data_IF_533142679781
#
_entry.id   IF_533142679781
#
_cell.length_a   1.000
_cell.length_b   1.000
_cell.length_c   1.000
_cell.angle_alpha   90.00
_cell.angle_beta   90.00
_cell.angle_gamma   90.00
#
_symmetry.space_group_name_H-M   'P 1'
#
loop_
_entity.id
_entity.type
_entity.pdbx_description
1 polymer ?
#
# COMPACT_ATOMS: atom_id res chain seq x y z
N UNK A 1 7.47 -20.84 16.56
CA UNK A 1 6.27 -21.12 16.47
C UNK A 1 5.89 -21.15 17.66
N UNK A 2 4.95 -20.62 18.05
CA UNK A 2 4.53 -20.17 19.77
C UNK A 2 3.22 -19.81 19.28
N UNK A 3 2.30 -21.12 19.88
CA UNK A 3 0.87 -21.46 19.95
C UNK A 3 0.62 -20.29 21.44
N UNK A 4 -0.65 -19.39 21.37
CA UNK A 4 -1.19 -19.08 21.95
C UNK A 4 -2.84 -18.76 21.22
N UNK A 5 -4.13 -19.65 21.49
CA UNK A 5 -5.20 -19.46 21.10
C UNK A 5 -6.01 -19.38 19.40
N UNK A 6 -6.21 -20.73 18.81
CA UNK A 6 -6.91 -20.51 17.42
C UNK A 6 -6.46 -19.52 16.29
N UNK A 7 -5.44 -18.49 16.42
CA UNK A 7 -5.19 -17.76 15.68
C UNK A 7 -3.77 -17.85 15.01
N UNK A 8 -4.17 -17.86 13.64
CA UNK A 8 -2.08 -17.90 12.69
C UNK A 8 -1.72 -16.54 11.98
N UNK A 9 -1.15 -16.19 13.11
CA UNK A 9 -0.18 -15.22 12.21
C UNK A 9 0.90 -15.52 11.76
N UNK A 10 1.23 -15.30 10.47
CA UNK A 10 2.13 -15.79 10.00
C UNK A 10 3.69 -14.94 9.99
N UNK A 11 4.27 -14.66 10.79
CA UNK A 11 5.31 -13.86 10.14
C UNK A 11 6.60 -14.37 9.62
N UNK A 12 6.47 -13.94 8.26
CA UNK A 12 7.50 -14.47 7.44
C UNK A 12 9.15 -13.79 8.26
N UNK A 13 9.65 -14.86 9.18
CA UNK A 13 10.88 -14.18 9.41
C UNK A 13 12.40 -15.02 8.52
N UNK A 14 12.83 -13.36 7.75
CA UNK A 14 14.08 -13.33 6.65
C UNK A 14 15.49 -13.88 7.60
N UNK A 15 14.82 -15.53 7.34
CA UNK A 15 16.37 -16.05 8.35
C UNK A 15 17.68 -15.83 7.71
N UNK A 16 18.74 -14.67 7.55
CA UNK A 16 20.01 -15.12 7.40
C UNK A 16 20.77 -15.57 8.93
N UNK A 17 20.90 -16.63 9.00
CA UNK A 17 21.45 -17.42 10.12
C UNK A 17 23.51 -17.02 10.41
N UNK A 18 23.68 -16.19 10.64
CA UNK A 18 25.22 -15.66 10.96
C UNK A 18 25.50 -14.12 10.93
N UNK A 19 25.03 -13.24 12.22
CA UNK A 19 25.78 -12.60 13.16
C UNK A 19 25.06 -11.73 13.81
N UNK A 20 24.64 -11.69 15.23
CA UNK A 20 24.25 -10.67 15.97
C UNK A 20 25.37 -9.52 15.83
N UNK A 21 23.57 -8.41 16.41
CA UNK A 21 24.00 -7.56 16.27
C UNK A 21 23.19 -6.96 14.35
N UNK A 22 22.08 -6.14 14.53
CA UNK A 22 21.87 -4.70 15.32
C UNK A 22 19.97 -4.53 15.42
N UNK A 23 19.78 -4.33 16.41
CA UNK A 23 18.12 -3.78 17.04
C UNK A 23 18.51 -2.43 16.49
N UNK A 24 17.67 -2.36 15.38
CA UNK A 24 18.02 -0.55 15.01
C UNK A 24 16.74 -0.43 15.17
N UNK A 25 16.30 0.54 16.16
CA UNK A 25 15.26 1.12 16.89
C UNK A 25 14.59 1.86 16.28
N UNK A 26 13.40 1.38 15.09
CA UNK A 26 12.58 1.62 14.16
C UNK A 26 11.21 1.62 14.82
N UNK A 27 10.67 2.39 16.12
CA UNK A 27 9.30 1.88 16.76
C UNK A 27 8.56 1.75 15.87
N UNK A 28 8.53 0.48 15.43
CA UNK A 28 7.17 -0.43 15.20
C UNK A 28 5.79 -0.70 15.48
N UNK A 29 6.12 -0.38 17.23
CA UNK A 29 5.28 -0.69 18.37
C UNK A 29 3.72 -0.15 17.44
N UNK A 30 3.69 0.46 16.97
CA UNK A 30 2.41 1.07 16.29
C UNK A 30 1.22 0.22 15.28
N UNK A 31 2.04 -0.50 14.51
CA UNK A 31 1.85 -1.55 13.19
C UNK A 31 1.13 -2.94 14.15
N UNK A 32 1.44 -3.30 14.84
CA UNK A 32 1.47 -4.47 16.06
C UNK A 32 -0.22 -3.99 16.53
N UNK A 33 -0.63 -2.53 16.49
CA UNK A 33 -1.59 -2.19 17.47
C UNK A 33 -2.91 -2.23 16.22
N UNK A 34 -2.20 -1.68 15.21
CA UNK A 34 -2.97 -1.94 14.18
C UNK A 34 -3.81 -2.95 13.52
N UNK A 35 -2.79 -4.28 13.26
CA UNK A 35 -3.22 -5.67 12.98
C UNK A 35 -3.92 -6.26 14.19
N UNK A 36 -3.54 -6.19 15.46
CA UNK A 36 -4.37 -6.61 15.88
C UNK A 36 -6.30 -6.38 16.09
N UNK A 37 -6.85 -5.17 15.73
CA UNK A 37 -8.10 -5.03 15.04
C UNK A 37 -8.86 -6.27 13.93
N UNK A 38 -7.74 -5.87 12.73
CA UNK A 38 -7.86 -7.24 11.98
C UNK A 38 -7.74 -8.52 12.36
N UNK A 39 -7.56 -9.11 13.39
CA UNK A 39 -7.09 -10.14 14.08
C UNK A 39 -8.79 -10.15 15.14
N UNK A 40 -9.12 -9.28 15.49
CA UNK A 40 -10.18 -9.20 16.28
C UNK A 40 -11.47 -9.29 15.28
N UNK A 41 -11.29 -8.95 14.08
CA UNK A 41 -12.66 -8.93 12.89
C UNK A 41 -12.21 -10.46 11.69
N UNK A 42 -11.66 -11.29 12.37
CA UNK A 42 -11.48 -12.69 11.50
C UNK A 42 -10.61 -12.59 10.83
N UNK A 43 -9.63 -11.76 10.48
CA UNK A 43 -8.89 -12.01 9.14
C UNK A 43 -7.70 -12.53 9.33
N UNK A 44 -6.88 -13.30 8.13
CA UNK A 44 -5.71 -13.71 8.32
C UNK A 44 -5.47 -12.76 7.86
N UNK A 45 -4.42 -12.18 8.48
CA UNK A 45 -2.95 -11.35 8.08
C UNK A 45 -1.93 -11.38 8.30
N UNK A 46 -1.50 -11.41 6.96
CA UNK A 46 0.45 -11.34 6.65
C UNK A 46 0.88 -10.11 6.36
N UNK A 47 2.05 -10.26 7.10
CA UNK A 47 3.12 -8.48 7.74
C UNK A 47 4.51 -8.91 6.78
N UNK A 48 4.61 -8.57 5.73
CA UNK A 48 6.29 -8.06 5.22
C UNK A 48 6.73 -6.77 5.03
N UNK A 49 7.87 -6.59 6.12
CA UNK A 49 8.47 -5.50 5.62
C UNK A 49 9.45 -5.22 4.72
N UNK A 50 9.66 -4.68 3.74
CA UNK A 50 10.52 -4.72 2.80
C UNK A 50 12.32 -3.97 3.80
N UNK A 51 13.32 -5.10 3.17
CA UNK A 51 14.54 -4.96 3.96
C UNK A 51 14.93 -3.48 3.12
N UNK A 52 15.32 -2.16 4.33
CA UNK A 52 15.99 -1.06 3.03
C UNK A 52 17.00 -1.04 2.63
N UNK A 53 17.59 -1.96 2.49
CA UNK A 53 18.55 -2.49 1.04
C UNK A 53 18.19 -2.49 0.20
N UNK A 54 17.02 -3.47 0.29
CA UNK A 54 16.31 -3.10 -1.23
C UNK A 54 15.58 -2.21 -1.73
N UNK A 55 15.75 -1.28 -0.55
CA UNK A 55 14.75 0.03 -1.15
C UNK A 55 16.13 1.10 -2.14
N UNK A 56 17.16 0.86 -1.29
CA UNK A 56 18.69 2.06 -1.50
C UNK A 56 19.59 0.65 -2.92
N UNK A 57 19.84 -0.07 -2.56
CA UNK A 57 21.13 -1.05 -3.35
C UNK A 57 20.82 -2.46 -3.84
N UNK A 58 19.77 -3.05 -3.61
CA UNK A 58 19.57 -4.32 -3.85
C UNK A 58 18.11 -4.07 -4.27
N UNK A 59 17.86 -3.45 -5.95
CA UNK A 59 16.38 -3.35 -6.17
C UNK A 59 15.74 -4.63 -6.65
N UNK A 60 16.41 -5.57 -7.57
CA UNK A 60 16.53 -7.08 -8.03
C UNK A 60 16.11 -7.95 -6.92
N UNK A 61 15.96 -7.49 -5.55
CA UNK A 61 15.93 -8.86 -4.91
C UNK A 61 14.05 -8.37 -4.75
N UNK A 62 13.70 -7.16 -4.53
CA UNK A 62 12.60 -6.79 -4.76
C UNK A 62 11.62 -7.75 -5.78
N UNK A 63 12.20 -7.70 -6.81
CA UNK A 63 11.40 -8.75 -7.50
C UNK A 63 11.05 -10.15 -7.48
N UNK A 64 12.26 -10.75 -6.71
CA UNK A 64 12.51 -11.61 -6.11
C UNK A 64 11.05 -11.86 -4.79
N UNK A 65 11.23 -10.98 -3.78
CA UNK A 65 10.60 -10.98 -2.89
C UNK A 65 9.01 -10.91 -3.48
N UNK A 66 8.69 -10.06 -4.26
CA UNK A 66 7.31 -9.73 -4.87
C UNK A 66 6.33 -11.30 -5.03
N UNK A 67 7.66 -12.07 -5.96
CA UNK A 67 7.15 -13.59 -6.48
C UNK A 67 6.89 -13.89 -5.65
N UNK A 68 7.86 -14.15 -4.46
CA UNK A 68 7.69 -15.14 -3.21
C UNK A 68 6.78 -14.91 -2.38
N UNK A 69 6.23 -13.79 -2.12
CA UNK A 69 4.94 -13.33 -1.46
C UNK A 69 3.94 -13.79 -2.40
N UNK A 70 3.81 -13.95 -3.89
CA UNK A 70 2.43 -14.20 -4.34
C UNK A 70 2.73 -15.91 -4.15
N UNK A 71 3.73 -16.54 -4.13
CA UNK A 71 3.84 -17.52 -4.15
C UNK A 71 3.34 -18.28 -2.66
N UNK A 72 3.99 -17.82 -1.27
CA UNK A 72 3.54 -18.01 -0.25
C UNK A 72 2.03 -18.07 -0.14
N UNK A 73 1.20 -17.06 -0.92
CA UNK A 73 0.01 -16.92 -0.37
C UNK A 73 -0.86 -18.24 -1.15
N UNK A 74 -0.09 -18.21 -2.19
CA UNK A 74 -0.70 -19.77 -3.01
C UNK A 74 -0.54 -21.22 -2.03
N UNK A 75 0.66 -21.27 -1.73
CA UNK A 75 1.19 -22.37 -1.13
C UNK A 75 0.52 -22.43 0.56
N UNK A 76 0.02 -21.14 1.06
CA UNK A 76 -0.90 -21.44 2.12
C UNK A 76 -2.38 -21.48 2.19
N UNK A 77 -2.34 -21.64 0.72
CA UNK A 77 -4.14 -21.53 0.50
C UNK A 77 -5.27 -20.38 0.89
N UNK A 78 -3.99 -19.44 0.63
CA UNK A 78 -4.55 -18.30 1.05
C UNK A 78 -5.45 -17.26 0.08
N UNK A 79 -4.63 -17.47 -1.13
CA UNK A 79 -5.64 -17.49 -2.43
C UNK A 79 -7.16 -17.78 -2.27
N UNK A 80 -7.75 -19.22 -1.53
CA UNK A 80 -9.40 -19.44 -1.41
C UNK A 80 -9.90 -17.97 -0.52
N UNK A 81 -9.21 -17.74 -0.04
CA UNK A 81 -10.04 -16.00 0.49
C UNK A 81 -10.03 -14.84 -0.17
N UNK A 82 -10.63 -13.96 0.02
CA UNK A 82 -10.92 -12.36 -0.11
C UNK A 82 -9.16 -11.67 0.41
N UNK A 83 -8.74 -11.29 -0.61
CA UNK A 83 -7.59 -10.64 -0.14
C UNK A 83 -7.62 -9.17 -0.28
N UNK A 84 -6.84 -8.38 0.60
CA UNK A 84 -6.37 -7.07 0.57
C UNK A 84 -5.34 -6.94 0.87
N UNK A 85 -4.41 -5.99 0.10
CA UNK A 85 -3.43 -4.95 0.25
C UNK A 85 -3.45 -3.91 1.06
N UNK A 86 -2.94 -4.02 2.38
CA UNK A 86 -2.54 -2.50 3.16
C UNK A 86 -1.44 -1.94 2.84
N UNK A 87 -0.91 -1.27 2.03
CA UNK A 87 0.68 -0.81 1.76
C UNK A 87 0.79 0.63 2.50
N UNK A 88 1.81 0.39 3.22
CA UNK A 88 2.22 1.52 4.07
C UNK A 88 3.29 2.17 3.61
N UNK A 89 3.37 3.61 3.25
CA UNK A 89 4.44 4.74 2.48
C UNK A 89 5.17 4.11 1.47
N UNK A 90 5.59 4.68 0.67
CA UNK A 90 6.42 4.74 -0.34
C UNK A 90 7.31 2.99 -0.38
N UNK A 91 8.49 2.95 0.28
CA UNK A 91 8.80 1.47 0.54
C UNK A 91 7.71 0.46 0.14
N UNK A 92 6.45 0.45 0.95
CA UNK A 92 5.30 -0.60 0.66
C UNK A 92 4.63 -0.43 -0.71
N UNK A 93 4.81 0.77 -1.20
CA UNK A 93 4.51 0.93 -2.82
C UNK A 93 5.09 0.21 -3.74
N UNK A 94 5.74 0.68 -3.17
CA UNK A 94 7.56 0.11 -4.11
C UNK A 94 7.41 -1.66 -3.93
N UNK A 95 7.09 -2.42 -2.89
CA UNK A 95 7.47 -3.53 -2.85
C UNK A 95 5.69 -4.16 -3.87
N UNK A 96 4.54 -3.39 -3.58
CA UNK A 96 3.55 -3.80 -4.13
C UNK A 96 3.39 -3.55 -5.68
N UNK A 97 4.35 -2.54 -5.87
CA UNK A 97 4.49 -2.84 -7.36
C UNK A 97 4.97 -4.13 -7.78
N UNK A 98 6.25 -4.58 -7.19
CA UNK A 98 6.43 -6.23 -7.53
C UNK A 98 5.98 -6.94 -7.24
N UNK A 99 5.09 -6.81 -6.69
CA UNK A 99 3.83 -8.18 -6.06
C UNK A 99 3.12 -8.24 -7.47
N UNK A 100 2.41 -6.92 -7.46
CA UNK A 100 1.44 -6.53 -8.70
C UNK A 100 2.09 -7.32 -10.31
N UNK A 101 3.49 -6.67 -10.39
CA UNK A 101 4.20 -7.24 -11.85
C UNK A 101 4.50 -8.98 -11.53
N UNK A 102 4.70 -9.30 -10.29
CA UNK A 102 4.35 -11.10 -10.37
C UNK A 102 3.23 -11.41 -10.29
N UNK A 103 2.02 -11.23 -10.21
CA UNK A 103 0.64 -11.71 -10.17
C UNK A 103 0.63 -11.86 -11.91
N UNK A 104 1.07 -10.72 -12.57
CA UNK A 104 0.49 -10.19 -14.17
C UNK A 104 1.39 -11.63 -14.59
N UNK A 105 2.58 -11.75 -14.36
CA UNK A 105 3.84 -12.41 -14.98
C UNK A 105 3.45 -14.16 -14.33
N UNK A 106 3.27 -13.77 -13.36
CA UNK A 106 2.82 -15.89 -12.92
C UNK A 106 1.02 -16.01 -13.25
N UNK A 107 0.52 -15.01 -13.97
CA UNK A 107 -0.99 -14.98 -13.90
C UNK A 107 -1.83 -15.73 -13.20
N UNK A 108 -1.51 -15.07 -11.70
CA UNK A 108 -2.14 -15.38 -10.36
C UNK A 108 -3.30 -15.20 -10.53
N UNK A 109 -3.99 -16.22 -9.37
CA UNK A 109 -5.51 -16.44 -9.65
C UNK A 109 -6.28 -15.82 -8.12
N UNK A 110 -5.00 -14.57 -7.69
CA UNK A 110 -5.44 -13.96 -6.23
C UNK A 110 -6.49 -13.45 -6.50
N UNK A 111 -7.71 -13.80 -5.41
CA UNK A 111 -8.92 -13.42 -5.52
C UNK A 111 -8.38 -11.70 -4.24
N UNK A 112 -7.79 -10.38 -5.49
CA UNK A 112 -7.38 -9.13 -5.26
C UNK A 112 -9.13 -8.53 -4.93
N UNK A 113 -9.23 -8.00 -3.60
CA UNK A 113 -10.67 -7.47 -3.72
C UNK A 113 -10.63 -5.89 -3.38
N UNK A 114 -9.85 -5.16 -3.13
CA UNK A 114 -9.11 -4.20 -3.06
C UNK A 114 -7.69 -3.78 -2.53
N UNK A 115 -6.98 -2.44 -2.09
CA UNK A 115 -5.99 -1.87 -1.88
C UNK A 115 -6.11 -0.61 -1.65
N UNK A 116 -5.41 -0.89 -0.39
CA UNK A 116 -5.38 0.32 0.85
C UNK A 116 -4.15 1.04 0.55
N UNK A 117 -3.56 2.36 0.35
CA UNK A 117 -2.52 2.95 0.39
C UNK A 117 -2.54 4.03 1.49
N UNK A 118 -1.44 4.06 2.73
CA UNK A 118 -1.42 4.77 3.61
C UNK A 118 -0.33 5.48 3.54
N UNK A 119 -0.21 6.89 3.12
CA UNK A 119 0.81 7.86 3.38
C UNK A 119 1.63 7.46 1.73
N UNK A 120 0.84 7.33 0.85
CA UNK A 120 1.34 6.68 -0.60
C UNK A 120 0.54 6.70 -1.66
N UNK A 121 0.79 6.81 -2.86
CA UNK A 121 2.35 6.32 -3.42
C UNK A 121 2.68 8.07 -3.69
N UNK A 122 3.85 8.52 -3.80
CA UNK A 122 4.04 10.07 -3.61
C UNK A 122 5.57 10.30 -4.87
N UNK A 123 6.13 10.79 -5.02
CA UNK A 123 7.32 10.98 -5.97
C UNK A 123 8.49 11.27 -4.97
N UNK A 124 9.38 10.41 -5.89
CA UNK A 124 10.71 10.88 -5.04
C UNK A 124 11.12 11.84 -5.06
N UNK A 125 11.69 12.47 -4.29
CA UNK A 125 11.84 14.06 -3.86
C UNK A 125 13.46 14.01 -3.52
N UNK A 126 14.50 15.06 -3.38
CA UNK A 126 15.48 14.79 -2.60
C UNK A 126 15.17 15.84 -1.46
N UNK A 127 14.40 16.53 -1.20
CA UNK A 127 13.80 17.60 -0.23
C UNK A 127 13.32 16.31 0.27
N UNK A 128 12.00 15.13 -0.01
CA UNK A 128 11.90 14.10 0.39
C UNK A 128 12.59 13.38 1.34
N UNK A 129 13.68 12.45 0.51
CA UNK A 129 14.85 12.03 0.92
C UNK A 129 15.91 12.89 2.26
N UNK A 130 15.81 13.74 1.77
CA UNK A 130 16.74 14.20 2.78
C UNK A 130 15.15 14.83 4.17
N UNK A 131 14.34 14.96 4.03
CA UNK A 131 13.55 14.62 5.50
C UNK A 131 13.28 13.58 6.12
N UNK A 132 13.27 12.28 5.32
CA UNK A 132 13.00 11.24 6.00
C UNK A 132 14.54 10.37 6.43
N UNK A 133 15.53 11.32 5.89
CA UNK A 133 17.19 10.57 6.71
C UNK A 133 16.77 11.72 7.84
N UNK A 134 16.59 12.75 7.77
CA UNK A 134 16.59 13.51 9.44
C UNK A 134 15.89 12.90 10.18
N UNK A 135 14.88 12.23 9.85
CA UNK A 135 13.69 11.90 10.84
C UNK A 135 14.51 10.55 11.10
N UNK A 136 15.14 9.61 10.52
CA UNK A 136 14.94 8.48 11.36
C UNK A 136 17.07 8.81 12.20
N UNK A 137 17.58 9.50 11.14
CA UNK A 137 18.73 10.13 12.67
C UNK A 137 18.35 10.43 13.74
N UNK A 138 17.69 11.07 14.02
CA UNK A 138 16.93 12.06 15.12
C UNK A 138 18.04 12.57 16.11
N UNK A 139 17.65 13.81 17.07
CA UNK A 139 18.95 14.00 17.93
C UNK A 139 19.38 15.23 17.69
N UNK A 140 20.19 15.87 17.90
CA UNK A 140 20.84 17.29 18.02
C UNK A 140 21.03 18.32 16.68
N UNK A 141 19.63 19.02 16.16
CA UNK A 141 20.16 20.20 15.17
C UNK A 141 20.89 20.05 14.63
N UNK A 142 22.01 20.43 15.03
CA UNK A 142 23.39 20.81 14.89
C UNK A 142 24.61 20.17 14.26
N UNK A 143 24.03 18.58 14.61
CA UNK A 143 25.00 17.33 14.38
C UNK A 143 24.29 16.61 12.91
N UNK A 144 23.03 16.93 13.45
CA UNK A 144 21.69 15.96 11.90
C UNK A 144 22.03 16.43 10.53
N UNK A 145 22.14 17.94 10.46
CA UNK A 145 21.65 18.70 9.23
C UNK A 145 23.10 18.10 8.77
N UNK A 146 24.16 18.68 8.77
CA UNK A 146 25.63 18.30 7.98
C UNK A 146 25.72 16.81 7.87
N UNK A 147 25.48 16.06 8.62
CA UNK A 147 24.81 14.28 8.38
C UNK A 147 24.03 13.83 7.64
N UNK A 148 23.39 14.49 7.17
CA UNK A 148 21.66 14.54 6.89
C UNK A 148 21.93 14.97 5.46
N UNK A 149 22.53 15.51 5.29
CA UNK A 149 23.11 16.66 4.19
C UNK A 149 23.93 15.70 3.41
N UNK A 150 25.29 15.22 3.81
CA UNK A 150 26.35 14.09 3.07
C UNK A 150 25.72 12.88 2.60
N UNK A 151 24.66 12.51 3.96
CA UNK A 151 23.86 11.08 3.62
C UNK A 151 23.25 10.99 2.56
N UNK A 152 22.17 12.06 2.41
CA UNK A 152 21.10 12.89 0.73
C UNK A 152 22.22 12.90 -0.31
N UNK A 153 23.19 13.82 -0.11
CA UNK A 153 24.45 13.53 -1.14
C UNK A 153 24.74 12.42 -1.91
N UNK A 154 24.87 11.96 -0.75
CA UNK A 154 25.47 10.08 -1.47
C UNK A 154 24.88 9.44 -2.02
N UNK A 155 23.30 9.28 -1.19
CA UNK A 155 22.61 8.55 -1.81
C UNK A 155 22.15 9.33 -3.41
N UNK A 156 22.09 10.20 -3.37
CA UNK A 156 21.45 11.14 -4.65
C UNK A 156 22.47 10.87 -5.66
N UNK A 157 23.77 10.41 -5.40
CA UNK A 157 24.86 10.58 -6.36
C UNK A 157 25.00 9.06 -6.87
N UNK A 158 24.07 8.01 -5.70
CA UNK A 158 24.09 6.65 -6.29
C UNK A 158 22.78 6.52 -7.24
N UNK A 159 21.66 7.41 -6.87
CA UNK A 159 20.73 7.46 -8.00
C UNK A 159 20.91 7.76 -9.04
N UNK A 160 21.93 8.37 -9.30
CA UNK A 160 22.09 9.17 -10.82
C UNK A 160 22.97 8.08 -11.27
N UNK A 161 23.87 7.66 -10.09
CA UNK A 161 24.41 6.69 -11.15
C UNK A 161 23.92 5.30 -11.64
N UNK A 162 22.88 4.76 -10.98
CA UNK A 162 21.74 4.20 -11.55
C UNK A 162 21.23 4.59 -13.20
N UNK A 163 21.04 5.86 -12.89
CA UNK A 163 19.75 6.33 -14.16
C UNK A 163 20.91 6.34 -15.13
N UNK A 164 22.41 6.74 -14.78
CA UNK A 164 23.50 6.64 -16.28
C UNK A 164 23.70 5.61 -16.28
N UNK A 165 23.60 4.72 -15.56
CA UNK A 165 24.13 2.70 -15.67
C UNK A 165 22.96 2.07 -16.45
N UNK A 166 21.72 2.65 -16.23
CA UNK A 166 20.54 2.12 -16.47
C UNK A 166 20.51 1.30 -18.33
N UNK A 167 21.18 2.42 -19.11
CA UNK A 167 21.00 1.79 -20.69
C UNK A 167 22.14 0.92 -20.69
N UNK A 168 23.30 0.83 -19.97
CA UNK A 168 24.11 -0.25 -19.61
C UNK A 168 23.96 -1.66 -19.12
N UNK A 169 22.93 -1.24 -18.32
CA UNK A 169 21.87 -3.11 -18.04
C UNK A 169 20.99 -3.43 -18.68
N UNK A 170 21.45 -4.23 -19.42
CA UNK A 170 20.60 -4.87 -20.56
C UNK A 170 19.74 -5.95 -19.57
N UNK A 171 18.17 -5.76 -20.08
CA UNK A 171 17.34 -6.23 -19.32
C UNK A 171 16.33 -5.56 -18.13
N UNK A 172 15.10 -5.33 -18.62
CA UNK A 172 14.16 -4.83 -17.60
C UNK A 172 14.24 -3.21 -17.01
N UNK A 173 13.34 -2.29 -17.15
CA UNK A 173 13.49 -0.72 -17.30
C UNK A 173 13.25 -1.32 -15.63
N UNK A 174 13.97 -1.10 -14.88
CA UNK A 174 13.69 -1.11 -13.30
C UNK A 174 13.07 0.16 -12.75
N UNK A 175 11.31 0.33 -12.42
CA UNK A 175 11.31 1.39 -12.80
C UNK A 175 10.87 1.53 -10.99
N UNK A 176 11.40 2.42 -10.90
CA UNK A 176 12.16 2.81 -9.55
C UNK A 176 10.61 3.54 -8.32
N UNK A 177 10.14 3.99 -9.23
CA UNK A 177 8.81 4.84 -8.62
C UNK A 177 7.53 3.90 -8.47
N UNK A 178 7.53 4.20 -7.42
CA UNK A 178 5.63 3.56 -7.26
C UNK A 178 4.66 3.48 -8.07
N UNK A 179 4.67 5.36 -8.67
CA UNK A 179 3.75 5.91 -9.87
C UNK A 179 3.54 4.91 -10.94
N UNK A 180 4.30 4.05 -10.96
CA UNK A 180 4.04 3.38 -12.40
C UNK A 180 2.91 2.37 -11.71
N UNK A 181 2.77 2.52 -10.51
CA UNK A 181 1.22 1.35 -10.08
C UNK A 181 -0.05 2.21 -10.62
N UNK A 182 0.25 3.57 -11.14
CA UNK A 182 -0.51 4.52 -11.81
C UNK A 182 -1.20 3.59 -12.95
N UNK A 183 -0.26 3.10 -14.03
CA UNK A 183 -0.89 2.59 -15.35
C UNK A 183 -0.81 0.79 -14.87
N UNK A 184 -1.36 0.51 -13.57
CA UNK A 184 -1.73 -0.89 -13.44
C UNK A 184 -2.92 -1.42 -14.00
N UNK A 185 -2.94 -2.82 -14.72
CA UNK A 185 -3.80 -3.01 -15.66
C UNK A 185 -4.87 -3.58 -14.75
N UNK A 186 -4.65 -3.72 -13.53
CA UNK A 186 -5.94 -4.23 -12.58
C UNK A 186 -6.79 -3.13 -11.94
N UNK A 187 -7.83 -3.72 -11.74
CA UNK A 187 -8.94 -2.20 -11.88
C UNK A 187 -9.28 -3.06 -10.24
N UNK A 188 -9.08 -3.06 -9.15
CA UNK A 188 -10.18 -3.57 -8.06
C UNK A 188 -10.00 -2.04 -7.49
N UNK A 189 -11.00 -2.04 -6.75
CA UNK A 189 -10.98 -0.63 -5.53
C UNK A 189 -9.52 0.04 -4.86
N UNK A 190 -9.77 0.70 -5.08
CA UNK A 190 -8.28 1.66 -4.38
C UNK A 190 -8.89 2.75 -3.35
N UNK A 191 -8.61 2.40 -1.95
CA UNK A 191 -8.53 3.45 -0.84
C UNK A 191 -6.96 4.44 -0.37
N UNK A 192 -7.30 5.46 -0.36
CA UNK A 192 -6.35 6.06 -0.40
C UNK A 192 -6.22 7.43 0.89
N UNK A 193 -5.23 6.65 2.26
CA UNK A 193 -5.42 7.60 3.36
C UNK A 193 -4.44 8.54 3.12
N UNK A 194 -4.19 9.51 3.43
CA UNK A 194 -3.14 10.74 3.07
C UNK A 194 -3.41 11.70 3.79
N UNK A 195 -2.48 12.66 4.12
CA UNK A 195 -2.40 13.49 5.05
C UNK A 195 -2.19 15.37 4.02
N UNK A 196 -2.75 16.43 4.36
CA UNK A 196 -1.81 17.53 4.18
C UNK A 196 -0.73 18.29 5.05
N UNK A 197 -0.35 17.66 5.94
CA UNK A 197 0.48 17.41 6.96
C UNK A 197 1.44 16.48 7.10
N UNK A 198 1.61 15.82 5.75
CA UNK A 198 2.45 14.61 5.30
C UNK A 198 3.73 15.35 4.54
N UNK A 199 4.97 15.51 5.73
CA UNK A 199 5.84 16.83 4.95
C UNK A 199 7.16 15.64 4.45
N UNK A 200 6.63 14.17 3.91
CA UNK A 200 7.27 13.03 3.18
C UNK A 200 6.66 13.32 1.68
N UNK A 201 5.27 12.74 2.28
CA UNK A 201 4.64 12.35 0.77
C UNK A 201 3.67 13.89 0.37
N UNK A 202 3.97 14.54 -0.22
CA UNK A 202 2.63 15.83 -0.43
C UNK A 202 1.40 14.80 -0.83
N UNK A 203 0.36 15.50 -0.31
CA UNK A 203 -1.17 14.94 -0.76
C UNK A 203 -1.18 15.48 -1.83
N UNK A 204 -1.15 16.30 -2.80
CA UNK A 204 -0.80 16.28 -4.35
C UNK A 204 -0.65 15.31 -5.14
N UNK A 205 0.41 14.56 -4.68
CA UNK A 205 1.19 13.24 -5.31
C UNK A 205 0.08 12.36 -5.29
N UNK A 206 -0.25 12.46 -3.66
CA UNK A 206 -1.46 11.11 -3.77
C UNK A 206 -2.58 11.31 -4.74
N UNK A 207 -3.27 12.89 -4.73
CA UNK A 207 -4.42 12.97 -5.22
C UNK A 207 -4.27 12.74 -6.85
N UNK A 208 -2.76 13.60 -7.54
CA UNK A 208 -2.40 13.19 -8.94
C UNK A 208 -2.49 11.15 -9.19
N UNK A 209 -2.28 10.79 -8.42
CA UNK A 209 -2.03 9.61 -9.06
C UNK A 209 -3.47 8.51 -8.75
N UNK A 210 -4.47 8.82 -7.59
CA UNK A 210 -5.58 8.55 -7.34
C UNK A 210 -6.40 9.11 -8.39
N UNK A 211 -6.28 10.40 -9.38
CA UNK A 211 -7.36 10.58 -10.36
C UNK A 211 -7.19 10.16 -11.48
N UNK A 212 -5.74 9.81 -11.79
CA UNK A 212 -5.11 8.78 -12.93
C UNK A 212 -5.53 7.45 -12.57
N UNK A 213 -5.58 6.89 -11.56
CA UNK A 213 -6.62 5.29 -11.41
C UNK A 213 -7.84 5.56 -11.66
N UNK A 214 -8.49 6.58 -11.17
CA UNK A 214 -10.05 7.20 -11.49
C UNK A 214 -10.45 7.00 -13.19
N UNK A 215 -9.45 8.04 -13.54
CA UNK A 215 -9.54 8.08 -15.64
C UNK A 215 -9.34 6.88 -15.75
N UNK A 216 -8.62 5.49 -15.52
CA UNK A 216 -8.54 4.35 -15.59
C UNK A 216 -9.77 3.07 -15.28
N UNK A 217 -10.44 3.63 -15.03
CA UNK A 217 -11.94 3.55 -14.53
C UNK A 217 -11.76 2.57 -12.94
N UNK A 218 -10.52 2.77 -12.59
CA UNK A 218 -10.83 1.92 -10.82
C UNK A 218 -12.23 2.95 -9.97
N UNK A 219 -12.52 2.28 -8.96
CA UNK A 219 -13.23 3.04 -8.33
C UNK A 219 -12.30 3.20 -7.13
N UNK A 220 -11.96 4.50 -6.66
CA UNK A 220 -11.44 5.62 -6.27
C UNK A 220 -11.80 5.99 -4.95
N UNK A 221 -11.62 5.66 -3.65
CA UNK A 221 -11.82 6.52 -2.55
C UNK A 221 -10.62 7.54 -1.86
N UNK A 222 -10.68 8.50 -1.48
CA UNK A 222 -9.44 9.42 -0.75
C UNK A 222 -9.84 10.55 0.31
N UNK A 223 -9.01 9.52 1.47
CA UNK A 223 -9.58 10.17 2.74
C UNK A 223 -8.20 11.17 3.22
N UNK A 224 -8.60 12.27 3.32
CA UNK A 224 -7.70 13.75 3.76
C UNK A 224 -7.64 13.78 5.10
N UNK A 225 -6.91 13.18 5.75
CA UNK A 225 -6.45 13.73 7.36
C UNK A 225 -5.80 15.31 7.08
N UNK A 226 -6.42 16.31 8.28
CA UNK A 226 -5.63 17.40 8.01
C UNK A 226 -5.01 17.99 9.12
N UNK A 227 -4.53 17.23 9.70
CA UNK A 227 -3.28 17.04 10.95
C UNK A 227 -2.93 15.71 11.20
N UNK A 228 -2.35 14.69 10.73
CA UNK A 228 -1.27 14.03 10.97
C UNK A 228 0.06 13.78 10.25
N UNK A 229 0.78 13.46 11.07
CA UNK A 229 2.18 12.82 10.26
C UNK A 229 2.33 11.61 9.47
N UNK A 230 3.34 11.41 8.49
CA UNK A 230 3.52 10.35 7.82
C UNK A 230 3.32 9.55 8.19
N UNK A 231 2.51 8.17 7.78
CA UNK A 231 1.67 6.88 8.54
C UNK A 231 1.55 6.66 10.17
N UNK A 232 0.75 8.38 10.64
CA UNK A 232 0.29 8.26 11.96
C UNK A 232 -0.97 8.35 11.37
N UNK A 233 -1.34 8.46 10.57
CA UNK A 233 -2.92 8.31 10.91
C UNK A 233 -3.88 7.86 11.59
N UNK A 234 -3.65 6.58 11.81
CA UNK A 234 -4.24 5.71 12.44
C UNK A 234 -3.89 5.90 14.15
N UNK A 235 -2.35 6.46 14.32
CA UNK A 235 -2.21 6.80 15.93
C UNK A 235 -3.04 8.30 15.97
N UNK A 236 -2.97 8.63 15.18
CA UNK A 236 -3.79 10.09 15.35
C UNK A 236 -5.76 10.63 15.28
N UNK A 237 -6.35 9.60 14.61
CA UNK A 237 -7.53 9.32 14.00
C UNK A 237 -7.63 7.83 14.15
N UNK A 238 -8.34 7.40 15.41
CA UNK A 238 -8.07 5.82 16.09
C UNK A 238 -9.48 5.31 14.85
N UNK A 239 -10.66 5.67 15.38
CA UNK A 239 -11.78 5.35 15.54
C UNK A 239 -12.08 5.71 13.99
N UNK A 240 -12.08 6.90 13.41
CA UNK A 240 -12.24 7.42 12.08
C UNK A 240 -11.52 6.56 11.42
N UNK A 241 -10.04 6.21 10.91
CA UNK A 241 -9.29 5.36 10.31
C UNK A 241 -9.98 3.77 10.23
N UNK A 242 -10.26 3.63 11.66
CA UNK A 242 -10.90 2.23 11.36
C UNK A 242 -12.03 1.95 10.46
N UNK A 243 -12.95 3.23 11.19
CA UNK A 243 -14.11 2.80 10.68
C UNK A 243 -14.06 2.78 8.75
N UNK A 244 -13.09 3.84 8.16
CA UNK A 244 -13.24 4.47 7.20
C UNK A 244 -12.69 2.34 6.73
N UNK A 245 -11.47 1.83 6.78
CA UNK A 245 -11.15 0.85 6.41
C UNK A 245 -11.73 -0.32 6.13
N UNK A 246 -12.73 0.08 7.72
CA UNK A 246 -14.07 -1.24 7.51
C UNK A 246 -15.49 -0.97 6.82
N UNK A 247 -15.27 0.35 6.81
CA UNK A 247 -16.24 0.25 5.36
C UNK A 247 -16.08 0.02 3.98
N UNK A 248 -14.92 0.40 3.74
CA UNK A 248 -14.21 0.23 2.53
C UNK A 248 -13.79 -1.50 2.50
N UNK A 249 -13.65 -2.16 3.12
CA UNK A 249 -13.62 -3.52 2.88
C UNK A 249 -15.03 -4.00 2.64
N UNK A 250 -15.85 -3.51 3.37
CA UNK A 250 -17.30 -3.98 3.61
C UNK A 250 -18.28 -3.38 2.54
N UNK A 251 -17.44 -2.55 1.55
CA UNK A 251 -18.18 -1.45 0.36
C UNK A 251 -17.53 -3.02 -0.87
N UNK A 252 -15.98 -3.21 -0.58
CA UNK A 252 -15.70 -4.12 -1.78
C UNK A 252 -16.12 -5.63 -1.42
N UNK A 253 -16.67 -6.32 -0.72
CA UNK A 253 -17.49 -7.40 -0.80
C UNK A 253 -18.44 -7.22 -0.83
N UNK A 254 -19.48 -6.48 -0.65
CA UNK A 254 -20.60 -6.69 -0.67
C UNK A 254 -21.36 -6.02 -2.57
N UNK A 255 -19.98 -5.16 -2.96
CA UNK A 255 -20.53 -4.73 -4.77
C UNK A 255 -20.50 -6.13 -5.24
N UNK A 256 -19.83 -7.01 -5.13
CA UNK A 256 -19.44 -8.12 -5.96
C UNK A 256 -20.88 -9.52 -5.62
N UNK A 257 -21.62 -8.97 -5.19
CA UNK A 257 -23.24 -10.12 -4.80
C UNK A 257 -24.14 -9.60 -5.20
N UNK A 258 -24.23 -9.45 -6.90
CA UNK A 258 -25.60 -10.34 -7.28
C UNK A 258 -24.85 -11.01 -8.46
N UNK A 259 -25.32 -12.46 -8.90
CA UNK A 259 -25.60 -13.60 -10.03
C UNK A 259 -25.25 -14.69 -9.07
N UNK A 260 -26.01 -15.62 -8.48
CA UNK A 260 -25.92 -16.96 -8.42
C UNK A 260 -27.42 -16.74 -8.00
N UNK A 261 -28.33 -16.32 -9.06
CA UNK A 261 -29.76 -16.94 -9.37
C UNK A 261 -30.46 -16.28 -10.72
N UNK A 262 -29.98 -17.19 -11.72
CA UNK A 262 -31.17 -16.99 -12.94
C UNK A 262 -30.35 -18.06 -13.63
N UNK A 263 -30.46 -19.09 -13.39
CA UNK A 263 -30.62 -20.20 -14.44
C UNK A 263 -32.10 -20.07 -14.78
N UNK A 264 -33.01 -20.10 -16.14
CA UNK A 264 -33.88 -21.05 -16.66
C UNK A 264 -35.11 -20.19 -15.71
N UNK A 265 -35.11 -19.12 -17.38
CA UNK A 265 -36.93 -19.18 -17.34
C UNK A 265 -36.81 -18.18 -18.94
N UNK A 266 -36.87 -19.05 -19.77
CA UNK A 266 -37.12 -18.78 -21.41
C UNK A 266 -38.34 -18.00 -21.66
N UNK A 267 -37.42 -16.45 -22.70
CA UNK A 267 -38.31 -15.88 -23.36
C UNK A 267 -39.99 -16.35 -23.48
N UNK A 268 -40.70 -14.38 -23.52
CA UNK A 268 -41.78 -14.06 -24.23
C UNK A 268 -41.80 -12.38 -24.29
N UNK A 269 -41.55 -12.10 -24.75
CA UNK A 269 -41.87 -10.90 -25.62
C UNK A 269 -42.79 -9.62 -24.93
N UNK A 270 -42.54 -8.37 -25.23
CA UNK A 270 -43.21 -7.17 -25.57
C UNK A 270 -42.95 -5.57 -24.42
N UNK A 271 -42.57 -4.89 -24.77
CA UNK A 271 -42.70 -3.19 -25.19
C UNK A 271 -42.52 -2.83 -24.00
N UNK A 272 -41.86 -1.90 -23.70
CA UNK A 272 -41.77 -0.57 -22.97
C UNK A 272 -41.55 -0.11 -21.42
N UNK A 273 -40.64 0.84 -21.51
CA UNK A 273 -40.00 1.60 -20.43
C UNK A 273 -40.11 1.37 -19.25
N UNK A 274 -39.10 1.60 -18.48
CA UNK A 274 -38.45 2.93 -17.00
C UNK A 274 -37.32 2.55 -16.92
N UNK A 275 -36.56 3.91 -16.73
CA UNK A 275 -35.79 4.47 -16.85
C UNK A 275 -35.42 3.60 -15.50
N UNK A 276 -34.30 2.21 -15.50
CA UNK A 276 -33.60 2.39 -14.59
C UNK A 276 -32.56 2.85 -14.35
N UNK A 277 -32.07 4.08 -14.10
CA UNK A 277 -30.47 4.89 -13.92
C UNK A 277 -30.15 4.02 -12.76
N UNK A 278 -29.25 3.35 -13.29
CA UNK A 278 -28.32 2.29 -12.46
C UNK A 278 -27.59 4.10 -11.54
N UNK A 279 -27.26 4.21 -10.39
CA UNK A 279 -26.83 5.13 -9.58
C UNK A 279 -25.25 4.48 -9.94
N UNK A 280 -24.35 4.98 -11.21
CA UNK A 280 -22.77 4.74 -10.81
C UNK A 280 -22.35 5.45 -9.93
N UNK A 281 -22.02 4.65 -8.94
CA UNK A 281 -21.23 5.21 -7.75
C UNK A 281 -20.19 6.44 -7.88
N UNK A 282 -19.41 7.40 -7.67
CA UNK A 282 -18.95 8.24 -8.10
C UNK A 282 -17.87 7.63 -8.12
N UNK A 283 -16.69 7.39 -9.59
CA UNK A 283 -15.51 6.32 -9.69
C UNK A 283 -14.32 7.10 -8.40
N UNK A 284 -14.61 8.70 -8.49
CA UNK A 284 -13.60 9.26 -7.32
C UNK A 284 -14.38 9.71 -6.20
N UNK A 285 -14.59 9.19 -4.89
CA UNK A 285 -15.14 10.09 -4.10
C UNK A 285 -13.89 10.39 -2.76
N UNK A 286 -14.15 11.37 -2.30
CA UNK A 286 -13.24 12.37 -1.63
C UNK A 286 -14.01 13.38 0.03
N UNK A 287 -13.39 12.35 1.19
CA UNK A 287 -13.80 12.98 2.36
C UNK A 287 -12.71 13.49 2.63
N UNK A 288 -12.57 15.02 3.21
CA UNK A 288 -11.61 15.08 4.54
C UNK A 288 -12.16 15.00 5.80
N UNK A 289 -10.98 14.99 6.56
CA UNK A 289 -11.09 14.48 8.08
C UNK A 289 -10.56 15.44 8.66
N UNK A 290 -11.87 16.27 9.50
CA UNK A 290 -11.38 17.81 10.38
C UNK A 290 -10.38 17.21 12.00
N UNK A 291 -9.97 17.91 12.24
CA UNK A 291 -9.33 17.65 13.74
C UNK A 291 -10.42 17.31 15.09
N UNK A 292 -11.28 17.89 15.07
CA UNK A 292 -12.33 17.44 15.67
C UNK A 292 -12.95 16.16 15.87
N UNK A 293 -12.98 15.33 14.81
CA UNK A 293 -13.00 13.93 14.44
C UNK A 293 -11.99 13.17 15.22
N UNK A 294 -11.07 13.48 15.65
CA UNK A 294 -9.91 12.64 16.22
C UNK A 294 -10.66 12.32 17.55
N UNK A 295 -11.28 12.59 18.27
CA UNK A 295 -11.85 12.88 20.01
C UNK A 295 -13.04 12.12 20.27
N UNK A 296 -13.57 11.70 19.00
CA UNK A 296 -15.06 11.07 18.79
C UNK A 296 -14.99 9.24 19.39
#
# INVERSE_FOLDING_TARGET
>A
MRRRNGLWSYFLDGQDVRTNTWQNTVRFMKIKVFFKLFIANSCITLRYTAPVECLFWHRDRMKRIGRRLVEVISEKNLDKHPIFFHVFSNGGAYLYQHVSLAMQQTNSKLKVKGVIFDSAPGERRLTSLFKAISAILGGHPLTNLPMSFFITVFLSMLWLFEVIAHPWRKGCPVQTNPISLAEEAYSWPQLFLYSNSDTLIPAADVEKFASRRAERGVCVQLVLFTNSPHVKHYATYRDVYVNTVCTFIHECLTMQSPSTSLGELKQRDIEHNEDETYESLPRLTKRVVLPHEAKQ
#
